data_IF_348510037259
#
_entry.id   IF_348510037259
#
_cell.length_a   1.000
_cell.length_b   1.000
_cell.length_c   1.000
_cell.angle_alpha   90.00
_cell.angle_beta   90.00
_cell.angle_gamma   90.00
#
_symmetry.space_group_name_H-M   'P 1'
#
loop_
_entity.id
_entity.type
_entity.pdbx_description
1 polymer ?
#
# COMPACT_ATOMS: atom_id res chain seq x y z
N UNK A 1 -22.51 14.81 0.80
CA UNK A 1 -22.67 13.65 0.15
C UNK A 1 -21.64 12.88 -0.34
N UNK A 2 -20.93 13.45 -1.43
CA UNK A 2 -19.32 13.01 -2.37
C UNK A 2 -18.74 12.09 -1.02
N UNK A 3 -18.67 13.57 -0.15
CA UNK A 3 -17.14 12.38 1.29
C UNK A 3 -17.36 11.34 1.86
N UNK A 4 -19.30 11.14 1.91
CA UNK A 4 -19.14 9.48 2.83
C UNK A 4 -19.03 8.81 1.91
N UNK A 5 -19.26 8.80 0.37
CA UNK A 5 -18.69 8.03 -0.98
C UNK A 5 -17.43 7.54 -0.99
N UNK A 6 -16.67 8.72 -0.93
CA UNK A 6 -15.46 8.75 -0.89
C UNK A 6 -14.29 8.08 0.25
N UNK A 7 -15.25 8.02 1.55
CA UNK A 7 -14.72 7.41 3.15
C UNK A 7 -15.28 5.57 2.61
N UNK A 8 -16.19 5.53 1.94
CA UNK A 8 -16.58 4.30 1.85
C UNK A 8 -15.32 3.44 1.00
N UNK A 9 -14.92 4.18 -0.37
CA UNK A 9 -14.13 3.76 -0.80
C UNK A 9 -12.61 3.17 -0.54
N UNK A 10 -12.16 4.17 0.40
CA UNK A 10 -11.02 4.27 1.15
C UNK A 10 -11.54 2.96 2.40
N UNK A 11 -12.40 2.97 2.62
CA UNK A 11 -12.71 1.89 4.18
C UNK A 11 -12.55 0.54 3.02
N UNK A 12 -13.22 0.24 2.01
CA UNK A 12 -13.04 -0.92 1.55
C UNK A 12 -11.52 -1.00 1.21
N UNK A 13 -10.83 -0.57 0.88
CA UNK A 13 -9.53 -0.24 -0.18
C UNK A 13 -8.65 -0.91 1.14
N UNK A 14 -8.82 -0.35 2.40
CA UNK A 14 -8.13 -0.59 3.89
C UNK A 14 -8.20 -2.21 4.07
N UNK A 15 -9.71 -2.58 4.31
CA UNK A 15 -10.13 -3.86 4.38
C UNK A 15 -9.10 -4.81 3.97
N UNK A 16 -9.13 -4.49 2.15
CA UNK A 16 -8.74 -5.11 1.08
C UNK A 16 -7.44 -5.94 1.28
N UNK A 17 -6.78 -4.39 2.01
CA UNK A 17 -4.94 -4.49 1.86
C UNK A 17 -4.33 -4.96 3.15
N UNK A 18 -5.47 -5.25 4.69
CA UNK A 18 -5.44 -5.78 5.93
C UNK A 18 -5.71 -7.49 5.35
N UNK A 19 -6.25 -8.02 4.67
CA UNK A 19 -6.72 -9.21 4.12
C UNK A 19 -5.64 -9.85 3.38
N UNK A 20 -4.53 -9.02 2.74
CA UNK A 20 -3.75 -9.48 2.14
C UNK A 20 -2.69 -10.69 3.26
N UNK A 21 -1.81 -10.53 4.02
CA UNK A 21 -1.57 -11.59 4.78
C UNK A 21 -2.24 -12.94 5.14
N UNK A 22 -3.55 -12.63 5.35
CA UNK A 22 -4.73 -13.89 5.32
C UNK A 22 -4.69 -14.86 3.98
N UNK A 23 -4.69 -13.90 2.45
CA UNK A 23 -4.33 -14.61 1.68
C UNK A 23 -3.24 -14.81 1.29
N UNK A 24 -2.44 -14.66 1.73
CA UNK A 24 -1.32 -15.83 1.50
C UNK A 24 -0.99 -16.91 2.63
N UNK A 25 -1.10 -16.75 3.42
CA UNK A 25 -1.37 -17.88 4.01
C UNK A 25 -2.05 -18.64 3.61
N UNK A 26 -3.56 -18.35 3.49
CA UNK A 26 -4.40 -19.40 2.85
C UNK A 26 -3.37 -20.04 1.80
N UNK A 27 -2.79 -19.21 0.68
CA UNK A 27 -2.14 -19.86 -0.40
C UNK A 27 -1.15 -21.09 -0.30
N UNK A 28 0.21 -20.23 0.72
CA UNK A 28 0.99 -21.45 1.27
C UNK A 28 0.23 -22.62 1.87
N UNK A 29 -0.78 -22.51 2.93
CA UNK A 29 -1.52 -23.95 3.17
C UNK A 29 -1.93 -24.72 2.27
N UNK A 30 -2.66 -24.05 0.65
CA UNK A 30 -2.24 -25.01 -0.03
C UNK A 30 -1.16 -25.93 -0.95
N UNK A 31 -0.14 -24.69 -0.85
CA UNK A 31 1.28 -25.55 -1.11
C UNK A 31 1.45 -26.17 -0.49
N UNK A 32 1.26 -26.19 1.13
CA UNK A 32 1.51 -27.31 1.91
C UNK A 32 1.06 -28.84 2.04
N UNK A 33 -0.15 -28.70 1.58
CA UNK A 33 -1.03 -29.72 1.23
C UNK A 33 -0.60 -30.98 0.11
N UNK A 34 0.04 -32.06 1.40
CA UNK A 34 0.74 -32.82 0.58
C UNK A 34 2.05 -32.55 -0.19
N UNK A 35 2.93 -31.57 1.03
CA UNK A 35 4.15 -31.27 1.22
C UNK A 35 4.55 -32.10 2.62
N UNK A 36 5.78 -32.59 2.69
CA UNK A 36 6.17 -32.86 4.49
C UNK A 36 6.67 -31.95 5.09
N UNK A 37 6.70 -30.83 4.64
CA UNK A 37 7.13 -29.30 5.14
C UNK A 37 6.26 -28.32 5.93
N UNK A 38 7.05 -28.41 7.08
CA UNK A 38 6.36 -26.78 7.63
C UNK A 38 6.34 -25.41 7.34
N UNK A 39 5.49 -24.44 7.76
CA UNK A 39 5.68 -22.92 7.22
C UNK A 39 6.73 -22.56 6.81
N UNK A 40 8.06 -23.01 7.99
CA UNK A 40 8.93 -22.29 8.35
C UNK A 40 9.88 -23.20 7.24
N UNK A 41 9.70 -24.39 6.97
CA UNK A 41 10.87 -25.02 6.04
C UNK A 41 10.42 -24.78 4.59
N UNK A 42 9.28 -24.31 4.20
CA UNK A 42 8.34 -23.86 3.12
C UNK A 42 9.76 -22.60 2.83
N UNK A 43 9.30 -21.83 3.57
CA UNK A 43 10.05 -20.12 3.75
C UNK A 43 11.79 -19.98 3.49
N UNK A 44 12.11 -21.46 4.07
CA UNK A 44 13.63 -21.27 4.07
C UNK A 44 14.39 -22.14 2.45
N UNK A 45 13.56 -22.70 2.02
CA UNK A 45 13.78 -23.62 1.06
C UNK A 45 12.79 -22.55 -0.44
N UNK A 46 11.90 -21.95 -0.54
CA UNK A 46 11.66 -20.98 -1.63
C UNK A 46 11.47 -19.64 -1.23
N UNK A 47 12.87 -19.26 -1.35
CA UNK A 47 12.86 -17.10 -1.66
C UNK A 47 11.69 -17.10 -1.92
N UNK A 48 11.09 -16.82 -3.09
CA UNK A 48 9.97 -16.38 -3.50
C UNK A 48 8.70 -16.74 -2.14
N UNK A 49 8.76 -17.47 -2.41
CA UNK A 49 7.31 -17.64 -0.90
C UNK A 49 7.73 -16.89 0.04
N UNK A 50 9.29 -16.61 0.78
CA UNK A 50 9.27 -15.66 1.84
C UNK A 50 9.38 -14.02 1.32
N UNK A 51 9.25 -13.77 -0.28
CA UNK A 51 9.31 -12.16 -0.45
C UNK A 51 8.14 -11.85 -0.90
N UNK A 52 7.55 -12.79 -1.07
CA UNK A 52 5.63 -12.93 -1.36
C UNK A 52 4.92 -12.61 0.39
N UNK A 53 5.87 -13.13 1.40
CA UNK A 53 5.40 -12.99 2.88
C UNK A 53 5.71 -11.94 2.82
N UNK A 54 6.99 -11.50 2.73
CA UNK A 54 6.86 -9.91 3.11
C UNK A 54 6.37 -8.58 2.33
N UNK A 55 6.20 -9.09 1.03
CA UNK A 55 5.32 -8.40 0.22
C UNK A 55 3.90 -8.28 0.62
N UNK A 56 3.19 -9.50 1.41
CA UNK A 56 1.96 -9.23 2.27
C UNK A 56 2.04 -8.52 3.41
N UNK A 57 2.91 -8.79 4.16
CA UNK A 57 3.30 -8.08 5.57
C UNK A 57 3.10 -6.44 5.26
N UNK A 58 3.71 -5.70 4.15
CA UNK A 58 3.34 -4.50 3.71
C UNK A 58 2.71 -4.11 3.67
N UNK A 59 1.19 -4.95 3.14
CA UNK A 59 0.35 -4.06 2.75
C UNK A 59 -0.71 -3.70 3.72
N UNK A 60 -1.01 -4.03 4.56
CA UNK A 60 -1.22 -3.83 6.50
C UNK A 60 -0.81 -2.09 6.84
N UNK A 61 0.24 -1.83 6.19
CA UNK A 61 1.40 -0.81 6.80
C UNK A 61 0.18 0.41 5.81
N UNK A 62 0.04 -0.15 4.19
CA UNK A 62 -0.26 0.95 3.18
C UNK A 62 -1.70 1.04 3.58
N UNK A 63 -2.42 -0.20 4.46
CA UNK A 63 -3.78 0.15 4.73
C UNK A 63 -4.13 1.12 6.09
N UNK A 64 -3.11 1.01 6.68
CA UNK A 64 -2.63 2.43 8.07
C UNK A 64 -2.63 3.60 7.26
N UNK A 65 -1.82 3.90 6.08
CA UNK A 65 -1.84 5.05 5.66
C UNK A 65 -3.05 5.50 4.84
N UNK A 66 -3.60 4.95 4.31
CA UNK A 66 -5.10 5.10 4.02
C UNK A 66 -6.27 5.58 4.68
N UNK A 67 -5.78 4.75 6.00
CA UNK A 67 -7.09 5.48 7.44
C UNK A 67 -6.20 6.53 7.51
N UNK A 68 -5.18 7.40 7.51
CA UNK A 68 -5.02 8.21 7.69
C UNK A 68 -5.57 9.63 7.31
N UNK A 69 -5.10 8.92 5.82
CA UNK A 69 -5.76 10.21 4.81
C UNK A 69 -7.37 10.43 4.50
N UNK A 70 -7.98 9.20 5.07
CA UNK A 70 -9.53 9.13 5.16
C UNK A 70 -9.93 10.16 6.43
N UNK A 71 -8.94 10.39 7.50
CA UNK A 71 -9.50 10.71 8.65
C UNK A 71 -9.21 12.29 8.18
N UNK A 72 -7.93 12.61 7.34
CA UNK A 72 -7.59 13.77 6.90
C UNK A 72 -8.38 14.35 5.43
N UNK A 73 -9.40 13.60 4.96
CA UNK A 73 -9.42 14.16 3.67
C UNK A 73 -10.47 15.48 3.74
N UNK A 74 -10.70 16.03 4.87
CA UNK A 74 -11.62 16.80 5.11
C UNK A 74 -10.92 18.65 5.10
N UNK A 75 -9.72 17.89 5.59
CA UNK A 75 -8.48 19.42 5.80
C UNK A 75 -8.05 19.61 4.10
N UNK A 76 -7.35 21.35 3.74
CA UNK A 76 -7.09 21.94 2.95
C UNK A 76 -5.72 20.89 2.42
N UNK A 77 -5.62 19.56 2.55
CA UNK A 77 -4.55 19.22 2.40
C UNK A 77 -4.14 17.82 1.42
N UNK A 78 -5.56 17.96 0.53
CA UNK A 78 -5.54 17.05 -0.23
C UNK A 78 -4.73 16.69 -1.47
N UNK A 79 -3.68 17.81 -1.54
CA UNK A 79 -2.26 17.85 -2.16
C UNK A 79 -1.28 16.79 -1.75
N UNK A 80 -1.00 17.30 -0.58
CA UNK A 80 -0.69 16.11 -0.20
C UNK A 80 -0.75 15.05 -0.01
N UNK A 81 -2.10 14.55 0.16
CA UNK A 81 -2.97 13.02 0.18
C UNK A 81 -2.65 12.36 -1.16
N UNK A 82 -2.93 13.18 -2.17
CA UNK A 82 -2.65 12.62 -3.45
C UNK A 82 -1.04 12.42 -3.94
N UNK A 83 0.01 13.29 -3.54
CA UNK A 83 1.47 13.26 -3.68
C UNK A 83 1.58 11.38 -2.83
N UNK A 84 1.27 11.53 -1.68
CA UNK A 84 1.16 10.09 -1.05
C UNK A 84 1.19 9.37 -1.57
N UNK A 85 -0.15 9.03 -2.19
CA UNK A 85 -1.09 7.99 -3.10
C UNK A 85 0.36 7.54 -4.56
N UNK A 86 0.64 9.13 -4.92
CA UNK A 86 1.49 8.23 -5.83
C UNK A 86 2.64 7.79 -5.08
N UNK A 87 2.97 7.80 -4.29
CA UNK A 87 4.37 7.27 -3.82
C UNK A 87 3.70 5.67 -3.14
N UNK A 88 2.50 5.31 -2.72
CA UNK A 88 1.82 3.84 -2.45
C UNK A 88 1.57 3.57 -4.09
N UNK A 89 1.45 3.24 -4.56
CA UNK A 89 1.46 3.72 -6.16
C UNK A 89 2.99 2.48 -6.99
N UNK A 90 3.64 3.26 -6.54
CA UNK A 90 4.93 3.01 -6.89
C UNK A 90 5.63 2.15 -5.98
N UNK A 91 4.95 1.98 -4.68
CA UNK A 91 5.44 0.63 -3.91
C UNK A 91 4.85 -0.83 -4.25
N UNK A 92 3.37 -0.14 -4.91
CA UNK A 92 2.82 -1.66 -5.11
C UNK A 92 3.24 -1.88 -6.62
N UNK A 93 3.92 -1.18 -7.53
CA UNK A 93 4.32 -1.69 -8.78
C UNK A 93 5.84 -2.60 -8.26
N UNK A 94 6.69 -1.79 -7.14
CA UNK A 94 7.49 -2.80 -7.08
C UNK A 94 7.53 -4.04 -6.27
N UNK A 95 6.49 -3.92 -5.41
CA UNK A 95 5.83 -5.34 -5.21
C UNK A 95 5.09 -6.18 -5.77
N UNK A 96 4.97 -5.66 -7.32
CA UNK A 96 4.21 -6.63 -8.41
C UNK A 96 3.05 -7.08 -8.14
N UNK A 97 2.03 -5.91 -7.56
CA UNK A 97 0.79 -6.05 -6.92
C UNK A 97 0.04 -5.33 -7.90
N UNK A 98 -0.32 -5.45 -9.14
CA UNK A 98 -1.27 -4.76 -10.16
C UNK A 98 -2.65 -4.89 -9.62
N UNK A 99 -2.80 -5.51 -8.38
CA UNK A 99 -4.26 -5.64 -8.20
C UNK A 99 -4.66 -4.18 -7.44
N UNK A 100 -3.53 -4.49 -6.44
CA UNK A 100 -3.67 -3.18 -5.86
C UNK A 100 -3.17 -1.85 -6.04
N UNK A 101 -2.14 -1.69 -7.21
CA UNK A 101 -2.41 -0.36 -7.77
C UNK A 101 -3.75 0.11 -8.66
N UNK A 102 -3.96 -0.92 -9.21
CA UNK A 102 -5.46 -0.18 -10.11
C UNK A 102 -6.74 0.21 -8.89
N UNK A 103 -6.29 -0.53 -7.52
CA UNK A 103 -6.95 0.07 -6.68
C UNK A 103 -6.96 1.56 -5.71
N UNK A 104 -5.28 1.89 -5.56
CA UNK A 104 -4.88 3.01 -5.29
C UNK A 104 -5.04 4.08 -5.88
N UNK A 105 -4.96 3.70 -8.02
CA UNK A 105 -4.85 4.66 -8.89
C UNK A 105 -6.45 5.19 -8.87
N UNK A 106 -7.28 4.31 -8.83
CA UNK A 106 -8.92 4.71 -8.67
C UNK A 106 -9.05 5.54 -7.31
N UNK A 107 -8.48 5.57 -6.21
CA UNK A 107 -8.46 6.21 -5.68
C UNK A 107 -8.20 7.72 -5.03
N UNK A 108 -6.49 7.59 -5.77
CA UNK A 108 -6.55 9.31 -6.58
C UNK A 108 -7.07 9.54 -7.24
N UNK A 109 -7.92 8.95 -8.40
CA UNK A 109 -8.85 9.77 -9.21
C UNK A 109 -10.07 10.12 -8.36
N UNK A 110 -10.37 9.04 -7.60
CA UNK A 110 -11.71 9.80 -7.08
C UNK A 110 -11.67 10.67 -5.89
N UNK A 111 -10.18 10.93 -5.49
CA UNK A 111 -9.90 12.40 -4.34
C UNK A 111 -9.46 13.25 -5.06
N UNK A 112 -8.71 13.10 -6.68
CA UNK A 112 -8.34 14.13 -7.07
C UNK A 112 -10.35 15.22 -8.16
N UNK A 113 -10.84 14.34 -8.21
CA UNK A 113 -11.89 14.88 -8.36
C UNK A 113 -12.89 15.22 -7.21
N UNK A 114 -12.67 15.34 -6.46
CA UNK A 114 -13.38 15.59 -4.95
C UNK A 114 -13.12 17.07 -4.55
N UNK A 115 -11.92 17.66 -5.42
CA UNK A 115 -11.49 18.94 -4.94
C UNK A 115 -10.92 19.64 -6.18
N UNK A 116 -12.13 20.02 -6.91
CA UNK A 116 -11.72 20.76 -7.90
C UNK A 116 -11.53 22.44 -7.91
N UNK A 117 -10.43 22.98 -7.25
CA UNK A 117 -9.45 23.53 -8.14
C UNK A 117 -8.20 23.05 -7.38
N UNK A 118 -7.27 21.88 -7.27
CA UNK A 118 -5.68 21.50 -7.01
C UNK A 118 -5.05 22.65 -7.24
N UNK A 119 -4.72 23.95 -6.63
CA UNK A 119 -3.38 24.59 -6.90
C UNK A 119 -2.31 23.57 -7.04
N UNK A 120 -1.51 22.88 -7.52
CA UNK A 120 -0.48 21.91 -6.84
C UNK A 120 1.10 23.03 -6.46
N UNK A 121 0.55 23.85 -5.64
CA UNK A 121 1.63 24.37 -4.87
C UNK A 121 2.83 23.55 -3.76
N UNK A 122 3.91 22.92 -4.42
CA UNK A 122 4.71 22.04 -3.76
C UNK A 122 5.18 22.50 -2.61
N UNK A 123 5.39 24.11 -2.68
CA UNK A 123 5.88 24.64 -1.15
C UNK A 123 5.16 24.57 0.17
N UNK A 124 3.76 24.29 -0.25
CA UNK A 124 3.12 24.27 1.00
C UNK A 124 3.38 22.67 1.57
N UNK A 125 3.38 21.57 0.64
CA UNK A 125 3.32 20.15 1.04
C UNK A 125 4.61 19.88 2.63
N UNK A 126 5.97 20.58 1.85
CA UNK A 126 6.96 20.47 3.17
C UNK A 126 6.73 21.09 3.94
N UNK A 127 5.96 22.37 4.55
CA UNK A 127 5.62 22.70 5.78
C UNK A 127 4.79 22.08 6.83
N UNK A 128 4.28 21.27 6.26
CA UNK A 128 3.02 20.95 7.31
C UNK A 128 3.55 19.24 8.12
N UNK A 129 3.29 19.47 9.31
CA UNK A 129 3.61 18.02 10.59
C UNK A 129 3.41 17.04 9.56
N UNK A 130 1.82 17.16 9.18
CA UNK A 130 0.82 16.00 8.76
C UNK A 130 1.28 15.34 7.64
N UNK A 131 1.93 16.29 6.71
CA UNK A 131 2.79 15.77 5.34
C UNK A 131 4.11 15.30 5.68
N UNK A 132 4.61 15.56 6.55
CA UNK A 132 5.82 15.10 7.31
C UNK A 132 6.01 13.79 7.17
N UNK A 133 4.45 13.67 8.68
CA UNK A 133 3.77 12.09 8.89
C UNK A 133 3.95 11.27 8.04
N UNK A 134 3.26 11.77 6.45
CA UNK A 134 2.74 10.73 5.38
C UNK A 134 4.17 10.62 4.88
N UNK A 135 5.12 11.12 4.15
CA UNK A 135 6.35 11.27 3.74
C UNK A 135 7.09 10.26 3.83
N UNK A 136 7.03 10.51 5.66
CA UNK A 136 8.24 9.28 6.39
C UNK A 136 7.47 7.68 6.75
N UNK A 137 6.39 7.53 7.09
CA UNK A 137 5.79 6.21 6.72
C UNK A 137 5.44 5.66 5.02
N UNK A 138 5.73 6.84 3.96
CA UNK A 138 5.84 6.25 2.69
C UNK A 138 7.23 5.62 2.34
N UNK A 139 8.27 6.70 3.06
CA UNK A 139 9.37 6.47 2.61
C UNK A 139 10.03 4.84 3.51
N UNK A 140 9.23 4.26 4.10
CA UNK A 140 9.16 3.06 5.28
C UNK A 140 8.70 2.20 4.50
N UNK A 141 7.69 2.51 3.69
CA UNK A 141 7.02 1.32 2.54
C UNK A 141 8.02 1.27 1.45
N UNK A 142 8.79 2.31 0.93
CA UNK A 142 8.93 2.51 -0.09
C UNK A 142 10.34 1.82 -0.25
N UNK A 143 11.06 1.78 0.74
CA UNK A 143 12.42 1.33 1.14
C UNK A 143 12.43 -0.51 1.38
N UNK A 144 11.17 -1.19 1.98
CA UNK A 144 11.05 -1.92 2.34
C UNK A 144 10.36 -2.80 1.14
N UNK A 145 9.94 -1.98 0.00
CA UNK A 145 9.19 -2.56 -1.43
C UNK A 145 10.36 -2.65 -2.42
N UNK A 146 11.23 -1.48 -2.13
CA UNK A 146 12.77 -1.78 -3.13
C UNK A 146 13.89 -2.72 -2.48
N UNK A 147 13.82 -3.03 -1.23
CA UNK A 147 14.98 -4.02 -0.58
C UNK A 147 13.90 -5.80 -0.89
N UNK A 148 12.29 -5.83 -1.09
CA UNK A 148 11.74 -7.07 -1.61
C UNK A 148 12.10 -7.14 -3.60
N UNK A 149 12.26 -5.97 -4.03
CA UNK A 149 12.47 -5.80 -5.49
C UNK A 149 13.29 -6.13 -5.63
N UNK A 150 14.58 -5.82 -4.97
CA UNK A 150 16.03 -6.47 -5.16
C UNK A 150 16.19 -7.58 -5.09
N UNK A 151 15.90 -8.36 -3.51
CA UNK A 151 15.40 -9.79 -3.40
C UNK A 151 15.18 -10.10 -4.78
N UNK A 152 14.10 -10.21 -4.89
CA UNK A 152 13.46 -10.61 -6.69
C UNK A 152 14.57 -10.81 -7.39
N UNK A 153 15.09 -9.74 -7.84
CA UNK A 153 16.51 -9.97 -8.62
C UNK A 153 17.01 -11.07 -8.49
N UNK A 154 17.76 -10.90 -7.05
CA UNK A 154 18.44 -11.74 -7.12
C UNK A 154 18.39 -13.47 -7.14
N UNK A 155 16.67 -13.71 -7.10
CA UNK A 155 16.48 -15.00 -7.26
C UNK A 155 16.20 -14.99 -8.35
N UNK A 156 15.88 -14.26 -9.46
CA UNK A 156 16.02 -14.89 -10.69
C UNK A 156 17.51 -14.70 -11.01
#
# INVERSE_FOLDING_TARGET
>A
MKTTKLKKWYSMAQVLLCMTPIMFYIQVSYKLIGSNLDLQGLLEQDAAVAISFLAAIINPFIAYQLHNFKKNLKSKETSSILFSLVGLVVAQLLLGNLFYVCILVFLGVQTYRYDKPISFKLGNIIKNKDAQSYFAANAMILALSVLCFYASIKIM
#
